data_IF_766715646506
#
_entry.id   IF_766715646506
#
_cell.length_a   1.000
_cell.length_b   1.000
_cell.length_c   1.000
_cell.angle_alpha   90.00
_cell.angle_beta   90.00
_cell.angle_gamma   90.00
#
_symmetry.space_group_name_H-M   'P 1'
#
loop_
_entity.id
_entity.type
_entity.pdbx_description
1 polymer ?
#
# COMPACT_ATOMS: atom_id res chain seq x y z
N UNK A 1 0.39 -29.71 -17.69
CA UNK A 1 1.34 -28.43 -17.91
C UNK A 1 0.50 -27.96 -16.87
N UNK A 2 1.09 -27.66 -15.99
CA UNK A 2 1.44 -26.30 -15.19
C UNK A 2 2.64 -26.19 -14.55
N UNK A 3 3.43 -25.17 -15.09
CA UNK A 3 4.19 -24.21 -15.16
C UNK A 3 4.18 -23.73 -13.32
N UNK A 4 4.32 -24.13 -12.72
CA UNK A 4 4.36 -23.49 -11.60
C UNK A 4 5.87 -22.94 -11.28
N UNK A 5 6.10 -21.20 -11.00
CA UNK A 5 7.27 -20.91 -10.97
C UNK A 5 7.79 -20.50 -9.74
N UNK A 6 8.82 -21.95 -9.71
CA UNK A 6 9.59 -21.72 -8.48
C UNK A 6 10.51 -20.26 -8.31
N UNK A 7 10.27 -19.34 -7.82
CA UNK A 7 11.10 -18.36 -7.75
C UNK A 7 11.17 -18.52 -6.17
N UNK A 8 12.96 -18.38 -6.22
CA UNK A 8 13.50 -18.01 -5.06
C UNK A 8 12.92 -17.50 -3.82
N UNK A 9 12.87 -18.00 -2.34
CA UNK A 9 12.62 -17.64 -1.07
C UNK A 9 13.13 -16.41 -0.61
N UNK A 10 12.48 -15.11 -0.55
CA UNK A 10 12.83 -14.69 0.96
C UNK A 10 11.53 -13.60 1.02
N UNK A 11 10.71 -13.51 0.28
CA UNK A 11 9.73 -12.34 0.01
C UNK A 11 8.28 -13.13 0.69
N UNK A 12 8.19 -12.90 1.80
CA UNK A 12 6.43 -13.18 2.08
C UNK A 12 5.83 -12.89 1.37
N UNK A 13 4.65 -14.01 0.68
CA UNK A 13 4.25 -13.67 -0.38
C UNK A 13 2.52 -12.89 -0.50
N UNK A 14 2.44 -13.06 0.90
CA UNK A 14 0.75 -11.78 1.03
C UNK A 14 1.33 -10.35 0.45
N UNK A 15 2.92 -10.08 1.19
CA UNK A 15 3.11 -8.70 0.32
C UNK A 15 3.16 -8.27 -1.18
N UNK A 16 3.60 -8.77 -1.93
CA UNK A 16 3.36 -9.35 -3.05
C UNK A 16 1.98 -9.44 -4.18
N UNK A 17 1.06 -10.49 -3.15
CA UNK A 17 -0.53 -9.78 -3.59
C UNK A 17 -1.03 -8.71 -3.22
N UNK A 18 -0.65 -8.33 -1.98
CA UNK A 18 -1.02 -6.52 -1.76
C UNK A 18 -0.77 -5.38 -2.55
N UNK A 19 0.21 -5.85 -3.18
CA UNK A 19 0.70 -4.57 -3.88
C UNK A 19 0.26 -4.89 -5.86
N UNK A 20 0.42 -5.92 -6.19
CA UNK A 20 -0.08 -6.20 -7.28
C UNK A 20 -1.74 -6.21 -7.60
N UNK A 21 -2.47 -5.82 -6.39
CA UNK A 21 -3.70 -5.79 -6.46
C UNK A 21 -3.82 -3.83 -5.96
N UNK A 22 -2.95 -3.44 -5.32
CA UNK A 22 -3.04 -2.08 -5.10
C UNK A 22 -2.17 -1.70 -6.61
N UNK A 23 -1.46 -2.13 -7.30
CA UNK A 23 -1.56 -1.41 -8.50
C UNK A 23 -2.76 -1.59 -9.64
N UNK A 24 -3.36 -2.62 -9.56
CA UNK A 24 -4.56 -3.27 -10.36
C UNK A 24 -6.03 -2.20 -9.90
N UNK A 25 -5.84 -1.66 -8.90
CA UNK A 25 -6.81 -0.82 -7.65
C UNK A 25 -6.46 0.80 -8.48
N UNK A 26 -5.05 1.09 -8.52
CA UNK A 26 -4.78 2.86 -9.33
C UNK A 26 -5.01 2.53 -10.58
N UNK A 27 -5.09 1.62 -11.42
CA UNK A 27 -5.23 1.47 -12.70
C UNK A 27 -6.42 1.89 -12.95
N UNK A 28 -7.60 2.67 -12.20
CA UNK A 28 -8.86 2.71 -12.29
C UNK A 28 -9.88 1.92 -11.91
N UNK A 29 -9.95 0.66 -11.57
CA UNK A 29 -10.43 -0.38 -11.11
C UNK A 29 -10.53 -0.27 -9.75
N UNK A 30 -10.82 0.77 -9.06
CA UNK A 30 -11.78 1.15 -7.76
C UNK A 30 -13.27 1.12 -7.73
N UNK A 31 -13.73 -0.18 -7.30
CA UNK A 31 -15.01 -0.58 -7.20
C UNK A 31 -15.64 0.53 -6.15
N UNK A 32 -16.49 1.10 -6.57
CA UNK A 32 -17.45 1.92 -6.18
C UNK A 32 -18.01 1.23 -4.02
N UNK A 33 -17.84 0.00 -3.88
CA UNK A 33 -17.86 -0.56 -2.41
C UNK A 33 -16.41 -0.48 -2.13
N UNK A 34 -15.83 0.39 -2.05
CA UNK A 34 -14.69 0.92 -0.91
C UNK A 34 -15.01 1.17 -0.13
N UNK A 35 -14.50 0.99 1.52
CA UNK A 35 -14.50 1.78 2.58
C UNK A 35 -13.94 3.48 2.23
N UNK A 36 -14.53 4.02 2.75
CA UNK A 36 -14.30 5.34 3.33
C UNK A 36 -13.00 5.78 3.63
N UNK A 37 -12.30 7.10 3.29
CA UNK A 37 -10.94 7.24 3.70
C UNK A 37 -11.48 7.22 5.24
N UNK A 38 -10.66 7.08 6.21
CA UNK A 38 -10.51 7.02 7.65
C UNK A 38 -11.02 5.79 8.18
N UNK A 39 -11.92 4.98 7.08
CA UNK A 39 -12.10 3.44 7.76
C UNK A 39 -11.26 2.44 7.92
N UNK A 40 -11.50 1.34 9.16
CA UNK A 40 -10.33 0.54 9.49
C UNK A 40 -9.63 0.85 10.84
N UNK A 41 -9.30 -0.30 11.36
CA UNK A 41 -8.22 -0.45 12.48
C UNK A 41 -7.17 -0.05 11.96
N UNK A 42 -6.67 -0.96 11.21
CA UNK A 42 -5.07 -0.96 10.20
C UNK A 42 -4.89 -0.83 9.60
N UNK A 43 -3.52 -0.16 8.83
CA UNK A 43 -3.63 0.01 7.51
C UNK A 43 -3.10 -0.70 6.39
N UNK A 44 -2.79 -1.96 7.16
CA UNK A 44 -2.69 -3.29 6.92
C UNK A 44 -3.66 -4.41 6.56
N UNK A 45 -4.91 -4.29 7.07
CA UNK A 45 -6.07 -4.82 7.26
C UNK A 45 -6.44 -5.69 6.34
N UNK A 46 -7.07 -4.99 5.05
CA UNK A 46 -7.43 -5.04 3.67
C UNK A 46 -7.06 -3.96 2.71
N UNK A 47 -7.64 -4.45 1.72
CA UNK A 47 -6.87 -4.14 0.29
C UNK A 47 -8.01 -2.53 0.33
N UNK A 48 -8.75 -2.30 0.39
CA UNK A 48 -9.45 -1.36 0.27
C UNK A 48 -9.40 -0.20 1.59
N UNK A 49 -8.58 -0.89 2.78
CA UNK A 49 -7.96 0.42 3.38
C UNK A 49 -6.70 0.83 3.31
N UNK A 50 -6.24 -0.10 3.10
CA UNK A 50 -4.60 0.23 2.60
C UNK A 50 -4.26 0.99 1.10
N UNK A 51 -4.95 0.94 0.65
CA UNK A 51 -5.19 1.91 -0.58
C UNK A 51 -5.68 2.92 -0.54
N UNK A 52 -6.72 3.24 0.52
CA UNK A 52 -6.77 4.57 0.93
C UNK A 52 -5.94 5.30 1.34
N UNK A 53 -5.36 4.44 2.57
CA UNK A 53 -3.62 5.25 3.12
C UNK A 53 -2.44 5.13 2.17
N UNK A 54 -2.50 4.76 1.39
CA UNK A 54 -1.28 4.64 0.39
C UNK A 54 -1.49 5.61 -0.74
N UNK A 55 -3.01 6.26 -1.25
CA UNK A 55 -3.60 7.22 -1.35
C UNK A 55 -3.46 8.92 -0.76
N UNK A 56 -3.51 8.62 0.44
CA UNK A 56 -3.39 9.64 1.41
C UNK A 56 -1.65 9.84 1.34
N UNK A 57 -0.88 8.84 1.15
CA UNK A 57 0.67 9.08 1.16
C UNK A 57 1.15 9.53 -0.37
N UNK A 58 0.39 9.02 -1.03
CA UNK A 58 0.90 9.80 -2.21
C UNK A 58 0.25 11.61 -2.14
N UNK A 59 -0.33 11.62 -1.58
CA UNK A 59 -0.97 13.32 -1.64
C UNK A 59 0.20 14.24 -0.92
N UNK A 60 0.74 13.37 -0.47
CA UNK A 60 1.70 14.07 0.75
C UNK A 60 2.96 14.52 0.18
N UNK A 61 3.43 13.40 -0.81
CA UNK A 61 4.58 13.60 -1.76
C UNK A 61 4.22 12.48 -3.13
N UNK A 62 4.04 13.95 -4.40
CA UNK A 62 3.62 13.24 -5.86
C UNK A 62 4.86 12.41 -6.25
N UNK A 63 3.95 11.35 -6.96
CA UNK A 63 5.06 10.36 -7.17
C UNK A 63 5.45 9.32 -6.04
N UNK A 64 4.76 8.84 -4.74
CA UNK A 64 5.19 8.63 -3.78
C UNK A 64 4.53 7.19 -4.48
N UNK A 65 3.97 6.49 -4.88
CA UNK A 65 3.31 5.95 -5.61
C UNK A 65 4.18 5.13 -6.35
N UNK A 66 4.75 5.72 -7.61
CA UNK A 66 5.38 5.50 -8.70
C UNK A 66 6.72 4.87 -7.89
N UNK A 67 7.36 5.24 -6.46
CA UNK A 67 8.64 5.10 -6.14
C UNK A 67 8.33 3.92 -5.41
N UNK A 68 7.73 4.08 -4.94
CA UNK A 68 6.78 2.84 -3.63
C UNK A 68 7.15 1.16 -4.80
N UNK A 69 6.27 1.64 -5.79
CA UNK A 69 5.63 0.30 -6.95
C UNK A 69 7.47 0.71 -7.41
N UNK A 70 8.47 1.05 -7.26
CA UNK A 70 9.61 0.63 -7.94
C UNK A 70 10.55 -0.48 -7.22
N UNK A 71 10.39 0.59 -5.39
CA UNK A 71 11.06 -0.24 -4.57
C UNK A 71 10.72 -1.35 -4.24
N UNK A 72 9.37 -1.92 -4.43
CA UNK A 72 8.52 -2.72 -4.63
C UNK A 72 8.81 -4.38 -5.46
N UNK A 73 9.62 -4.03 -6.45
CA UNK A 73 9.76 -4.67 -7.72
C UNK A 73 10.98 -5.77 -6.72
N UNK A 74 11.70 -5.32 -5.76
CA UNK A 74 12.67 -6.29 -4.94
C UNK A 74 12.07 -6.97 -4.01
N UNK A 75 10.74 -6.84 -3.39
CA UNK A 75 10.32 -6.82 -2.04
C UNK A 75 9.76 -5.97 -1.02
N UNK A 76 9.21 -6.03 -0.10
CA UNK A 76 8.74 -4.56 0.49
C UNK A 76 8.90 -4.27 2.03
N UNK A 77 9.61 -3.38 2.03
CA UNK A 77 9.81 -3.38 4.07
C UNK A 77 9.00 -1.94 4.13
N UNK A 78 8.70 -1.93 5.57
CA UNK A 78 7.57 -0.66 6.12
C UNK A 78 9.09 0.63 6.28
N UNK A 79 9.98 0.71 6.16
CA UNK A 79 11.10 1.40 5.63
C UNK A 79 11.00 2.00 4.46
N UNK A 80 10.23 1.46 3.99
CA UNK A 80 10.32 2.25 2.23
C UNK A 80 9.64 3.42 2.68
N UNK A 81 8.50 3.55 3.90
CA UNK A 81 7.40 5.40 4.34
C UNK A 81 9.03 5.51 4.33
N UNK A 82 9.50 5.68 5.27
CA UNK A 82 10.36 6.02 5.99
C UNK A 82 11.37 7.29 4.95
N UNK A 83 11.84 5.84 4.10
CA UNK A 83 12.80 6.51 3.08
C UNK A 83 12.15 7.51 2.08
N UNK A 84 10.68 7.57 1.55
CA UNK A 84 10.16 8.17 0.72
C UNK A 84 9.87 9.53 1.49
N UNK A 85 9.08 9.04 2.39
CA UNK A 85 8.15 10.19 3.29
C UNK A 85 8.45 11.27 4.63
N UNK A 86 9.83 10.18 5.22
CA UNK A 86 10.56 10.72 6.24
C UNK A 86 9.51 10.22 7.56
N UNK A 87 8.91 9.37 7.55
CA UNK A 87 7.93 9.25 8.57
C UNK A 87 7.71 7.58 8.91
N UNK A 88 7.98 6.77 9.49
CA UNK A 88 7.18 5.47 9.91
C UNK A 88 5.74 5.58 9.52
N UNK A 89 5.25 3.96 8.93
CA UNK A 89 4.25 4.15 8.60
C UNK A 89 2.72 3.89 9.79
N UNK A 90 3.31 4.02 10.81
CA UNK A 90 2.61 4.19 12.03
C UNK A 90 1.91 5.50 11.96
N UNK A 91 3.12 6.29 12.13
CA UNK A 91 3.00 7.87 12.23
C UNK A 91 1.84 8.20 10.81
N UNK A 92 2.13 7.92 10.18
CA UNK A 92 1.22 8.24 8.72
C UNK A 92 -0.06 7.56 9.03
N UNK A 93 -0.57 6.48 9.33
CA UNK A 93 -1.41 6.11 9.66
C UNK A 93 -2.36 6.99 10.79
N UNK A 94 -1.53 7.21 12.03
CA UNK A 94 -2.40 8.04 12.79
C UNK A 94 -2.60 9.44 12.30
N UNK A 95 -1.84 9.80 11.59
CA UNK A 95 -2.35 11.31 10.50
C UNK A 95 -3.12 10.90 9.49
N UNK A 96 -3.37 9.53 8.74
CA UNK A 96 -4.34 9.96 8.18
C UNK A 96 -5.80 9.53 9.14
N UNK A 97 -5.82 8.56 10.27
CA UNK A 97 -6.88 8.62 10.87
C UNK A 97 -7.48 9.79 11.79
N UNK A 98 -6.40 10.89 11.74
CA UNK A 98 -6.64 12.06 12.66
C UNK A 98 -7.45 12.77 10.96
N UNK A 99 -6.83 12.56 9.65
CA UNK A 99 -7.43 13.84 9.13
C UNK A 99 -9.10 13.29 8.58
N UNK A 100 -8.75 12.09 8.66
CA UNK A 100 -10.23 11.40 7.65
C UNK A 100 -10.90 10.78 8.89
N UNK A 101 -10.53 10.14 9.77
CA UNK A 101 -10.85 9.32 10.89
C UNK A 101 -12.30 10.46 11.83
N UNK A 102 -13.10 11.13 11.13
CA UNK A 102 -14.47 11.68 11.46
C UNK A 102 -15.79 11.89 10.93
#
# INVERSE_FOLDING_TARGET
MTHNGNGNGQTPGGLIEGVADFVRLRAGYAPSHWMKAGGGDRWDQGYDVTAKFLDYCNSLKDGFIAELNKMMRTGYSNDFFVQLLGRTVDQLWSDYKAKYGN
#
